data_IF_430109326189
#
_entry.id   IF_430109326189
#
_cell.length_a   1.000
_cell.length_b   1.000
_cell.length_c   1.000
_cell.angle_alpha   90.00
_cell.angle_beta   90.00
_cell.angle_gamma   90.00
#
_symmetry.space_group_name_H-M   'P 1'
#
loop_
_entity.id
_entity.type
_entity.pdbx_description
1 polymer ?
#
# COMPACT_ATOMS: atom_id res chain seq x y z
N UNK A 1 3.77 -22.26 5.92
CA UNK A 1 2.88 -21.00 5.75
C UNK A 1 3.97 -20.17 4.67
N UNK A 2 3.64 -19.91 3.83
CA UNK A 2 4.50 -19.20 2.97
C UNK A 2 3.38 -17.44 2.45
N UNK A 3 4.78 -16.34 2.41
CA UNK A 3 3.69 -15.35 2.49
C UNK A 3 3.96 -15.05 1.29
N UNK A 4 3.14 -14.51 0.44
CA UNK A 4 3.39 -13.52 -0.98
C UNK A 4 4.03 -12.20 -1.04
N UNK A 5 4.86 -12.29 -1.87
CA UNK A 5 5.35 -11.23 -1.58
C UNK A 5 6.39 -10.99 -3.27
N UNK A 6 6.74 -10.09 -3.82
CA UNK A 6 6.91 -9.73 -4.66
C UNK A 6 8.96 -9.50 -5.35
N UNK A 7 9.45 -10.65 -5.71
CA UNK A 7 10.70 -10.15 -5.73
C UNK A 7 11.51 -9.40 -7.05
N UNK A 8 11.96 -8.47 -6.63
CA UNK A 8 12.58 -7.54 -7.55
C UNK A 8 13.82 -7.68 -7.77
N UNK A 9 14.57 -8.86 -8.98
CA UNK A 9 15.76 -8.85 -9.20
C UNK A 9 16.66 -7.71 -9.88
N UNK A 10 17.42 -7.71 -9.64
CA UNK A 10 18.45 -6.57 -9.58
C UNK A 10 19.36 -7.03 -10.64
N UNK A 11 20.08 -6.32 -11.57
CA UNK A 11 21.61 -7.01 -12.25
C UNK A 11 22.77 -6.61 -11.40
N UNK A 12 23.77 -7.34 -11.04
CA UNK A 12 24.98 -6.48 -10.70
C UNK A 12 25.71 -5.23 -10.75
N UNK A 13 25.79 -4.70 -9.63
CA UNK A 13 26.83 -3.65 -9.59
C UNK A 13 27.81 -3.56 -10.28
N UNK A 14 28.47 -2.08 -10.97
CA UNK A 14 29.14 -2.18 -12.24
C UNK A 14 30.41 -3.29 -11.46
N UNK A 15 30.96 -3.29 -10.47
CA UNK A 15 32.04 -4.18 -9.97
C UNK A 15 31.66 -5.72 -9.85
N UNK A 16 30.96 -6.16 -10.63
CA UNK A 16 30.13 -7.74 -10.75
C UNK A 16 30.12 -8.30 -9.61
N UNK A 17 29.97 -6.91 -8.18
CA UNK A 17 29.36 -7.18 -7.44
C UNK A 17 27.72 -7.99 -7.39
N UNK A 18 27.25 -8.83 -6.51
CA UNK A 18 25.80 -9.08 -6.62
C UNK A 18 25.06 -8.63 -5.94
N UNK A 19 23.70 -7.63 -6.59
CA UNK A 19 22.44 -7.28 -5.33
C UNK A 19 21.69 -8.18 -5.24
N UNK A 20 21.30 -8.21 -4.20
CA UNK A 20 20.36 -8.88 -3.33
C UNK A 20 19.18 -8.49 -3.66
N UNK A 21 18.28 -9.58 -4.19
CA UNK A 21 16.88 -9.10 -4.81
C UNK A 21 15.70 -8.48 -3.55
N UNK A 22 15.44 -7.39 -3.52
CA UNK A 22 14.34 -6.61 -3.64
C UNK A 22 12.76 -7.45 -2.93
N UNK A 23 12.73 -7.87 -2.06
CA UNK A 23 11.19 -7.91 -1.53
C UNK A 23 10.07 -7.18 -1.34
N UNK A 24 8.75 -6.96 -2.07
CA UNK A 24 8.39 -5.83 -2.31
C UNK A 24 7.26 -6.86 -1.40
N UNK A 25 6.13 -5.69 -0.83
CA UNK A 25 4.58 -6.13 0.01
C UNK A 25 3.74 -6.65 -1.59
N UNK A 26 3.36 -7.79 -1.47
CA UNK A 26 2.58 -7.86 -2.63
C UNK A 26 0.57 -8.10 -2.23
N UNK A 27 -0.11 -7.35 -2.95
CA UNK A 27 -1.46 -7.88 -2.40
C UNK A 27 -2.44 -8.38 -3.71
N UNK A 28 -1.75 -8.58 -4.70
CA UNK A 28 -2.67 -9.32 -5.79
C UNK A 28 -3.04 -10.64 -5.95
N UNK A 29 -2.99 -11.06 -5.12
CA UNK A 29 -3.00 -12.83 -4.80
C UNK A 29 -2.46 -13.55 -6.07
N UNK A 30 -2.97 -14.67 -5.87
CA UNK A 30 -2.34 -15.39 -6.54
C UNK A 30 -3.10 -15.54 -8.37
N UNK A 31 -3.46 -14.88 -8.72
CA UNK A 31 -4.57 -14.69 -9.68
C UNK A 31 -5.72 -15.63 -9.75
N UNK A 32 -6.98 -15.05 -10.11
CA UNK A 32 -8.30 -15.87 -10.38
C UNK A 32 -8.82 -15.66 -11.73
N UNK A 33 -9.56 -17.00 -12.05
CA UNK A 33 -10.10 -16.96 -13.00
C UNK A 33 -11.51 -16.77 -13.05
N UNK A 34 -12.45 -15.58 -13.34
CA UNK A 34 -13.32 -14.64 -12.69
C UNK A 34 -14.52 -15.60 -12.59
N UNK A 35 -15.03 -16.62 -13.22
CA UNK A 35 -16.15 -17.14 -13.24
C UNK A 35 -15.63 -18.25 -12.17
N UNK A 36 -14.96 -19.00 -12.14
CA UNK A 36 -14.29 -20.07 -10.96
C UNK A 36 -14.32 -19.71 -9.52
N UNK A 37 -13.74 -18.64 -9.28
CA UNK A 37 -13.40 -17.57 -8.16
C UNK A 37 -11.76 -18.29 -7.33
N UNK A 38 -11.30 -18.23 -6.49
CA UNK A 38 -10.25 -17.69 -6.05
C UNK A 38 -9.89 -19.16 -4.97
N UNK A 39 -9.11 -20.09 -4.92
CA UNK A 39 -9.01 -21.52 -3.77
C UNK A 39 -9.28 -21.02 -2.57
N UNK A 40 -10.20 -21.61 -1.87
CA UNK A 40 -10.59 -21.06 -0.25
C UNK A 40 -9.47 -21.23 0.63
N UNK A 41 -8.19 -21.22 0.82
CA UNK A 41 -6.71 -21.46 0.97
C UNK A 41 -7.11 -21.26 2.79
N UNK A 42 -7.65 -20.55 3.48
CA UNK A 42 -7.91 -20.41 4.35
C UNK A 42 -8.94 -21.13 5.36
N UNK A 43 -9.76 -22.46 4.31
CA UNK A 43 -11.02 -23.09 4.93
C UNK A 43 -9.98 -23.73 6.07
N UNK A 44 -9.23 -24.47 5.92
CA UNK A 44 -8.31 -25.64 7.39
C UNK A 44 -8.71 -24.56 8.10
N UNK A 45 -7.79 -23.72 8.25
CA UNK A 45 -7.38 -22.56 9.34
C UNK A 45 -8.85 -22.37 10.19
N UNK A 46 -9.90 -22.18 9.61
CA UNK A 46 -11.38 -21.94 10.13
C UNK A 46 -12.46 -23.24 10.07
N UNK A 47 -11.93 -24.13 9.87
CA UNK A 47 -12.24 -25.58 10.10
C UNK A 47 -11.63 -26.16 12.02
N UNK A 48 -9.95 -26.53 11.48
CA UNK A 48 -9.19 -26.55 12.94
C UNK A 48 -9.29 -26.12 14.02
N UNK A 49 -9.94 -24.78 14.37
CA UNK A 49 -10.50 -23.86 15.71
C UNK A 49 -11.88 -24.63 15.95
N UNK A 50 -12.79 -25.32 15.30
CA UNK A 50 -13.92 -26.02 15.61
C UNK A 50 -14.77 -25.11 16.65
N UNK A 51 -14.87 -23.67 16.64
CA UNK A 51 -15.52 -22.67 16.73
C UNK A 51 -16.73 -22.21 15.76
N UNK A 52 -16.45 -22.46 14.71
CA UNK A 52 -17.63 -22.08 13.73
C UNK A 52 -18.26 -23.64 13.57
N UNK A 53 -19.54 -23.49 12.99
CA UNK A 53 -20.31 -24.44 11.55
C UNK A 53 -21.05 -23.83 10.75
N UNK A 54 -21.40 -24.66 10.42
CA UNK A 54 -22.27 -24.47 8.87
C UNK A 54 -23.64 -23.85 9.46
N UNK A 55 -24.20 -22.77 8.81
CA UNK A 55 -25.04 -22.27 9.19
C UNK A 55 -26.27 -21.68 7.67
N UNK A 56 -27.53 -22.00 8.36
CA UNK A 56 -28.61 -22.27 6.93
C UNK A 56 -29.11 -20.86 6.96
N UNK A 57 -28.16 -20.28 5.89
CA UNK A 57 -28.46 -18.27 5.55
C UNK A 57 -29.91 -18.21 5.18
N UNK A 58 -30.13 -17.25 5.03
CA UNK A 58 -31.77 -16.36 4.71
C UNK A 58 -31.50 -16.86 3.47
N UNK A 59 -30.63 -17.33 2.48
CA UNK A 59 -30.29 -17.02 1.29
C UNK A 59 -30.70 -15.72 0.36
N UNK A 60 -30.63 -15.84 -0.77
CA UNK A 60 -30.53 -14.79 -1.90
C UNK A 60 -31.98 -14.54 -1.98
N UNK A 61 -32.57 -13.50 -1.71
CA UNK A 61 -33.64 -12.72 -2.68
C UNK A 61 -33.42 -11.63 -3.70
N UNK A 62 -34.59 -11.64 -4.61
CA UNK A 62 -34.41 -10.45 -5.46
C UNK A 62 -34.02 -9.32 -5.31
N UNK A 63 -34.73 -8.92 -4.74
CA UNK A 63 -34.74 -7.87 -3.37
C UNK A 63 -33.63 -7.72 -3.29
N UNK A 64 -32.56 -8.36 -2.82
CA UNK A 64 -30.82 -8.30 -2.74
C UNK A 64 -30.02 -7.52 -3.92
N UNK A 65 -30.77 -7.98 -5.13
CA UNK A 65 -30.36 -7.07 -6.08
C UNK A 65 -31.04 -6.02 -7.59
N UNK A 66 -32.04 -5.40 -5.78
CA UNK A 66 -32.80 -4.13 -6.54
C UNK A 66 -34.27 -4.69 -7.22
N UNK A 67 -34.95 -3.03 -7.77
CA UNK A 67 -36.35 -3.52 -8.35
C UNK A 67 -36.00 -3.96 -9.37
N UNK A 68 -34.80 -3.38 -10.32
CA UNK A 68 -34.89 -4.55 -11.75
C UNK A 68 -34.97 -5.83 -11.94
N UNK A 69 -33.91 -6.14 -10.73
CA UNK A 69 -33.80 -7.66 -10.69
C UNK A 69 -35.22 -8.65 -10.51
N UNK A 70 -36.29 -7.41 -9.64
CA UNK A 70 -37.42 -8.51 -9.15
C UNK A 70 -38.41 -8.44 -10.85
N UNK A 71 -38.02 -7.44 -11.17
CA UNK A 71 -39.09 -6.90 -12.48
C UNK A 71 -38.86 -7.72 -13.30
N UNK A 72 -37.17 -8.23 -13.93
CA UNK A 72 -37.07 -9.37 -14.40
C UNK A 72 -37.23 -10.87 -13.97
N UNK A 73 -37.54 -10.89 -12.98
CA UNK A 73 -37.19 -12.11 -12.03
C UNK A 73 -36.05 -13.06 -12.20
N UNK A 74 -34.65 -12.16 -12.48
CA UNK A 74 -33.31 -13.33 -12.36
C UNK A 74 -32.34 -11.74 -12.48
N UNK A 75 -32.08 -11.83 -12.31
CA UNK A 75 -30.37 -11.00 -11.67
C UNK A 75 -30.00 -10.86 -13.40
N UNK A 76 -29.05 -9.97 -13.56
CA UNK A 76 -28.66 -9.86 -14.90
C UNK A 76 -27.60 -11.12 -14.88
N UNK A 77 -26.88 -11.34 -14.21
CA UNK A 77 -25.72 -12.78 -14.04
C UNK A 77 -26.00 -13.47 -12.56
N UNK A 78 -25.16 -14.79 -13.09
CA UNK A 78 -25.05 -15.45 -11.54
C UNK A 78 -24.16 -15.97 -11.73
N UNK A 79 -23.72 -16.10 -10.13
CA UNK A 79 -22.42 -16.90 -9.88
C UNK A 79 -22.22 -18.24 -10.00
N UNK A 80 -21.49 -18.79 -10.55
CA UNK A 80 -21.06 -20.11 -11.57
C UNK A 80 -20.33 -20.85 -10.80
N UNK A 81 -18.93 -20.61 -9.56
CA UNK A 81 -17.94 -21.17 -9.46
C UNK A 81 -18.90 -21.62 -7.83
N UNK A 82 -17.57 -22.05 -6.86
CA UNK A 82 -17.98 -22.62 -5.62
C UNK A 82 -18.72 -21.79 -4.95
N UNK A 83 -19.98 -22.47 -4.23
CA UNK A 83 -21.30 -22.02 -3.36
C UNK A 83 -20.92 -22.55 -1.99
N UNK A 84 -20.06 -21.56 -1.14
CA UNK A 84 -19.03 -21.64 -0.12
C UNK A 84 -20.72 -22.19 1.10
N UNK A 85 -21.01 -23.42 1.48
CA UNK A 85 -21.83 -23.12 2.98
C UNK A 85 -21.58 -22.06 4.09
N UNK A 86 -22.21 -21.42 4.40
CA UNK A 86 -21.96 -20.34 5.25
C UNK A 86 -21.76 -20.54 6.63
N UNK A 87 -20.46 -20.12 7.01
CA UNK A 87 -20.03 -20.39 8.32
C UNK A 87 -20.77 -19.10 9.31
N UNK A 88 -21.09 -19.91 10.48
CA UNK A 88 -21.26 -18.90 12.27
C UNK A 88 -20.44 -19.58 13.20
N UNK A 89 -20.30 -18.48 13.80
CA UNK A 89 -19.76 -19.07 15.12
C UNK A 89 -20.60 -19.64 15.49
N UNK A 90 -20.09 -21.21 16.72
CA UNK A 90 -20.99 -22.31 17.02
C UNK A 90 -21.74 -21.49 18.61
N UNK A 91 -22.61 -21.85 19.13
CA UNK A 91 -23.37 -21.08 20.67
C UNK A 91 -22.30 -21.14 21.75
N UNK A 92 -22.26 -19.60 22.52
CA UNK A 92 -21.31 -19.58 23.08
C UNK A 92 -20.06 -19.31 22.56
N UNK A 93 -19.43 -19.20 21.76
CA UNK A 93 -17.88 -18.97 21.19
C UNK A 93 -18.21 -17.58 20.24
N UNK A 94 -16.92 -16.97 20.52
CA UNK A 94 -16.61 -15.96 19.74
C UNK A 94 -15.50 -15.90 18.78
N UNK A 95 -15.60 -15.69 17.39
CA UNK A 95 -14.62 -16.38 16.64
C UNK A 95 -13.31 -14.95 16.08
N UNK A 96 -13.21 -13.47 16.39
CA UNK A 96 -12.72 -12.64 16.52
C UNK A 96 -11.25 -12.75 16.31
N UNK A 97 -10.52 -11.80 15.86
CA UNK A 97 -9.09 -12.29 16.20
C UNK A 97 -8.52 -11.62 17.54
N UNK A 98 -9.50 -9.98 17.98
CA UNK A 98 -9.23 -9.92 19.11
C UNK A 98 -9.67 -10.66 20.22
N UNK A 99 -10.72 -11.55 20.14
CA UNK A 99 -10.96 -12.66 20.83
C UNK A 99 -9.53 -13.40 21.51
N UNK A 100 -9.40 -14.05 20.19
CA UNK A 100 -7.87 -14.77 20.27
C UNK A 100 -6.84 -14.35 20.99
N UNK A 101 -6.55 -13.24 20.62
CA UNK A 101 -5.53 -12.43 21.46
C UNK A 101 -5.39 -12.02 22.59
N UNK A 102 -6.62 -12.05 23.29
CA UNK A 102 -6.75 -11.98 24.60
C UNK A 102 -6.56 -12.57 25.30
N UNK A 103 -6.91 -13.67 25.25
CA UNK A 103 -6.54 -15.19 25.43
C UNK A 103 -5.10 -15.57 25.29
N UNK A 104 -4.70 -14.90 24.90
CA UNK A 104 -3.14 -15.29 24.27
C UNK A 104 -3.06 -16.22 23.37
N UNK A 105 -3.96 -16.51 22.57
CA UNK A 105 -4.04 -17.03 21.41
C UNK A 105 -3.22 -16.75 20.45
N UNK A 106 -2.33 -17.58 19.69
CA UNK A 106 -1.58 -16.71 18.41
C UNK A 106 -2.21 -17.92 17.02
N UNK A 107 -3.24 -17.09 16.44
CA UNK A 107 -3.63 -17.69 15.25
C UNK A 107 -2.78 -17.75 14.09
N UNK A 108 -2.81 -18.75 13.03
CA UNK A 108 -2.60 -18.67 11.70
C UNK A 108 -2.61 -17.44 10.99
N UNK A 109 -3.58 -16.51 11.16
CA UNK A 109 -3.28 -15.38 10.84
C UNK A 109 -2.30 -14.20 11.06
N UNK A 110 -2.52 -14.24 12.61
CA UNK A 110 -1.44 -13.31 13.34
C UNK A 110 -0.38 -13.64 12.48
N UNK A 111 0.21 -15.05 12.72
CA UNK A 111 1.54 -15.46 12.05
C UNK A 111 1.35 -15.08 10.61
N UNK A 112 0.46 -14.66 9.69
CA UNK A 112 0.54 -14.86 8.48
C UNK A 112 0.82 -13.10 8.25
N UNK A 113 0.60 -12.26 9.31
CA UNK A 113 0.37 -10.86 8.77
C UNK A 113 2.05 -10.66 9.88
N UNK A 114 2.73 -11.34 10.74
CA UNK A 114 3.78 -11.14 11.50
C UNK A 114 4.76 -10.85 10.09
N UNK A 115 4.56 -12.35 9.30
CA UNK A 115 5.71 -12.80 8.38
C UNK A 115 5.70 -11.54 7.19
N UNK A 116 4.30 -11.46 6.72
CA UNK A 116 3.95 -10.11 5.88
C UNK A 116 4.75 -8.69 5.90
N UNK A 117 4.65 -8.59 7.55
CA UNK A 117 5.05 -7.13 7.98
C UNK A 117 6.81 -7.22 8.58
N UNK A 118 7.23 -8.48 8.85
CA UNK A 118 8.34 -8.66 9.05
C UNK A 118 8.71 -8.75 10.56
N UNK A 119 7.59 -8.97 11.20
CA UNK A 119 7.74 -8.27 12.79
C UNK A 119 7.02 -9.75 13.61
N UNK A 120 8.20 -9.76 14.77
CA UNK A 120 7.91 -10.64 15.79
C UNK A 120 5.88 -10.65 15.87
N UNK A 121 5.14 -11.88 15.76
CA UNK A 121 4.10 -12.32 15.98
C UNK A 121 3.58 -11.77 17.47
N UNK A 122 3.90 -11.71 18.42
CA UNK A 122 3.60 -11.49 19.91
C UNK A 122 3.20 -9.75 19.81
N UNK A 123 3.76 -8.81 18.51
CA UNK A 123 3.62 -7.55 18.51
C UNK A 123 1.94 -7.45 18.05
N UNK A 124 2.04 -8.32 16.46
CA UNK A 124 0.65 -8.27 16.10
C UNK A 124 -0.60 -8.51 17.17
N UNK A 125 -0.25 -9.84 18.09
CA UNK A 125 -1.21 -10.58 19.50
C UNK A 125 -1.35 -8.83 20.12
N UNK A 126 -0.73 -8.47 20.78
CA UNK A 126 -0.53 -7.64 21.60
C UNK A 126 -1.41 -6.23 21.08
N UNK A 127 -0.68 -5.01 19.93
CA UNK A 127 -1.50 -5.00 19.07
C UNK A 127 -3.29 -4.93 18.81
N UNK A 128 -3.21 -6.19 18.22
CA UNK A 128 -4.68 -6.64 18.25
C UNK A 128 -5.75 -6.88 19.45
N UNK A 129 -5.00 -7.46 20.94
CA UNK A 129 -5.69 -7.04 21.99
C UNK A 129 -5.66 -5.72 22.49
N UNK A 130 -4.79 -5.22 22.31
CA UNK A 130 -5.15 -3.57 22.71
C UNK A 130 -5.86 -2.67 21.99
N UNK A 131 -6.45 -3.13 20.68
CA UNK A 131 -7.67 -2.54 20.09
C UNK A 131 -6.65 -1.26 19.18
N UNK A 132 -5.46 -1.38 19.19
CA UNK A 132 -4.69 -0.53 18.18
C UNK A 132 -4.57 -1.71 16.67
N UNK A 133 -4.88 -2.34 16.60
CA UNK A 133 -4.52 -2.85 15.30
C UNK A 133 -5.52 -3.69 15.13
N UNK A 134 -5.74 -4.29 13.91
CA UNK A 134 -7.25 -5.19 13.26
C UNK A 134 -6.75 -5.90 12.10
N UNK A 135 -7.54 -7.24 11.94
CA UNK A 135 -7.27 -8.22 11.05
C UNK A 135 -8.50 -8.32 10.53
N UNK A 136 -8.86 -7.88 9.01
CA UNK A 136 -10.53 -7.70 8.54
C UNK A 136 -10.58 -9.12 7.78
N UNK A 137 -10.62 -10.06 8.85
CA UNK A 137 -10.75 -11.12 8.05
C UNK A 137 -12.25 -12.22 8.61
N UNK A 138 -13.61 -12.04 7.71
CA UNK A 138 -14.20 -12.81 7.80
C UNK A 138 -14.20 -14.57 7.46
N UNK A 139 -15.26 -15.37 8.53
CA UNK A 139 -14.90 -16.58 8.47
C UNK A 139 -15.46 -17.40 6.78
N UNK A 140 -16.45 -16.32 6.51
CA UNK A 140 -17.34 -16.74 5.12
C UNK A 140 -16.49 -15.81 4.03
N UNK A 141 -14.87 -15.60 4.11
CA UNK A 141 -13.69 -14.95 2.75
C UNK A 141 -12.88 -15.40 2.69
N UNK A 142 -12.54 -17.37 2.81
CA UNK A 142 -11.15 -17.29 3.27
C UNK A 142 -10.51 -17.47 2.00
N UNK A 143 -11.01 -17.19 0.92
CA UNK A 143 -10.08 -16.50 -0.03
C UNK A 143 -9.17 -15.41 0.20
N UNK A 144 -9.66 -14.80 0.97
CA UNK A 144 -8.50 -13.25 1.54
C UNK A 144 -7.47 -13.65 2.29
N UNK A 145 -5.85 -13.11 1.80
CA UNK A 145 -5.12 -13.08 2.51
C UNK A 145 -4.74 -12.21 3.61
N UNK A 146 -4.69 -12.57 4.58
CA UNK A 146 -4.42 -12.22 5.88
C UNK A 146 -3.61 -10.63 5.24
N UNK A 147 -4.28 -9.79 6.34
CA UNK A 147 -3.52 -8.06 6.30
C UNK A 147 -3.87 -7.75 7.76
N UNK A 148 -2.57 -6.64 8.60
CA UNK A 148 -2.82 -5.74 9.32
C UNK A 148 -3.00 -4.94 9.27
N UNK A 149 -3.71 -3.73 9.97
CA UNK A 149 -3.93 -2.00 9.97
C UNK A 149 -3.88 -2.15 11.03
N UNK A 150 -2.50 -0.81 11.18
CA UNK A 150 -2.37 -0.25 13.03
C UNK A 150 -1.48 0.40 12.66
N UNK A 151 -1.13 1.29 13.18
CA UNK A 151 0.05 2.07 13.21
C UNK A 151 1.33 1.76 13.72
N UNK A 152 1.85 0.54 14.12
CA UNK A 152 2.37 -0.41 14.50
C UNK A 152 3.16 -1.32 13.32
N UNK A 153 2.34 -0.77 11.55
CA UNK A 153 2.47 -1.93 10.69
C UNK A 153 2.42 -0.48 9.30
N UNK A 154 3.03 -1.50 8.38
CA UNK A 154 3.03 -0.46 7.32
C UNK A 154 1.80 -0.25 6.83
N UNK A 155 1.79 1.37 6.37
CA UNK A 155 0.57 2.08 6.17
C UNK A 155 -0.24 1.46 5.10
N UNK A 156 -1.36 1.05 4.69
CA UNK A 156 -2.53 0.55 4.20
C UNK A 156 -3.11 1.21 3.26
N UNK A 157 -3.66 0.81 2.24
CA UNK A 157 -4.36 2.38 0.91
C UNK A 157 -5.80 0.85 0.93
N UNK A 158 -6.71 1.72 0.49
CA UNK A 158 -8.09 1.49 0.24
C UNK A 158 -8.75 1.73 -1.53
N UNK A 159 -8.35 0.46 -1.74
CA UNK A 159 -9.60 1.02 -2.67
C UNK A 159 -10.91 1.29 -3.16
N UNK A 160 -12.14 1.86 -3.77
CA UNK A 160 -13.51 2.37 -3.91
C UNK A 160 -13.73 1.75 -5.09
N UNK A 161 -14.60 0.78 -5.34
CA UNK A 161 -15.31 0.34 -6.98
C UNK A 161 -16.91 0.26 -6.40
N UNK A 162 -17.72 -0.57 -7.23
CA UNK A 162 -18.21 -0.07 -7.13
C UNK A 162 -19.61 -0.03 -8.22
N UNK A 163 -20.47 -0.42 -8.60
CA UNK A 163 -21.36 -0.57 -9.97
C UNK A 163 -22.45 0.64 -9.36
N UNK A 164 -22.85 1.57 -10.32
CA UNK A 164 -23.69 2.19 -10.36
C UNK A 164 -24.92 2.51 -10.92
N UNK A 165 -26.20 2.93 -10.89
CA UNK A 165 -27.49 2.71 -11.63
C UNK A 165 -27.60 2.95 -13.02
N UNK A 166 -26.56 3.88 -13.93
CA UNK A 166 -26.55 4.41 -15.08
C UNK A 166 -25.13 3.80 -15.97
N UNK A 167 -24.51 2.94 -14.67
CA UNK A 167 -22.67 2.14 -15.38
C UNK A 167 -21.98 1.07 -14.88
N UNK A 168 -21.69 0.25 -15.45
CA UNK A 168 -20.40 -0.98 -15.22
C UNK A 168 -21.36 -2.00 -15.03
N UNK A 169 -20.81 -2.96 -15.24
CA UNK A 169 -20.92 -4.72 -15.46
C UNK A 169 -20.48 -5.20 -14.53
N UNK A 170 -20.73 -7.07 -13.38
CA UNK A 170 -20.03 -7.15 -12.61
C UNK A 170 -18.56 -7.97 -13.67
N UNK A 171 -18.35 -8.34 -14.47
CA UNK A 171 -16.79 -8.52 -15.19
C UNK A 171 -15.77 -7.19 -15.10
N UNK A 172 -16.78 -5.70 -15.29
CA UNK A 172 -15.89 -4.83 -15.20
C UNK A 172 -16.05 -4.52 -13.82
N UNK A 173 -16.38 -5.29 -12.42
CA UNK A 173 -15.99 -4.86 -11.18
C UNK A 173 -15.09 -5.65 -10.71
N UNK A 174 -14.83 -7.26 -11.45
CA UNK A 174 -14.05 -8.19 -11.35
C UNK A 174 -12.64 -7.28 -11.70
N UNK A 175 -12.76 -7.22 -13.03
CA UNK A 175 -11.67 -6.19 -13.49
C UNK A 175 -11.46 -5.17 -12.37
N UNK A 176 -11.95 -3.99 -12.53
CA UNK A 176 -11.47 -2.96 -11.55
C UNK A 176 -10.63 -3.54 -10.37
N UNK A 177 -11.48 -4.97 -9.08
CA UNK A 177 -10.64 -5.76 -8.40
C UNK A 177 -9.05 -5.75 -8.40
N UNK A 178 -9.33 -6.52 -9.33
CA UNK A 178 -8.04 -7.02 -10.04
C UNK A 178 -6.76 -5.99 -9.91
N UNK A 179 -7.44 -5.40 -10.81
CA UNK A 179 -6.50 -4.04 -11.11
C UNK A 179 -5.77 -3.28 -10.03
N UNK A 180 -6.82 -2.92 -8.54
CA UNK A 180 -6.63 -2.48 -7.84
C UNK A 180 -5.71 -3.37 -6.87
N UNK A 181 -5.74 -4.53 -6.34
CA UNK A 181 -4.85 -5.28 -6.09
C UNK A 181 -3.88 -5.30 -6.76
N UNK A 182 -3.11 -5.29 -8.46
CA UNK A 182 -2.75 -5.45 -8.68
C UNK A 182 -1.44 -4.13 -8.47
N UNK A 183 -1.87 -3.29 -8.20
CA UNK A 183 -1.30 -1.73 -7.95
C UNK A 183 -0.88 -1.41 -7.01
N UNK A 184 -1.47 -2.34 -5.48
CA UNK A 184 -0.70 -2.36 -3.96
C UNK A 184 -2.57 -1.82 -3.68
N UNK A 185 -3.37 -2.06 -4.04
CA UNK A 185 -4.84 -2.02 -3.02
C UNK A 185 -4.40 -2.85 -1.68
N UNK A 186 -4.47 -2.86 -0.54
CA UNK A 186 -4.59 -3.47 0.14
C UNK A 186 -6.01 -4.30 1.40
N UNK A 187 -6.67 -3.16 0.83
CA UNK A 187 -8.42 -3.56 1.00
C UNK A 187 -9.31 -2.84 -0.08
N UNK A 188 -10.54 -3.13 -0.29
CA UNK A 188 -11.00 -2.65 -1.35
C UNK A 188 -12.59 -2.56 -0.37
N UNK A 189 -13.52 -1.41 -0.92
CA UNK A 189 -14.67 -1.33 -0.63
C UNK A 189 -15.52 -1.01 -1.78
N UNK A 190 -16.62 -2.39 -1.59
CA UNK A 190 -17.41 -2.49 -2.84
C UNK A 190 -18.28 -1.56 -2.31
N UNK A 191 -18.66 0.06 -2.60
CA UNK A 191 -19.99 0.87 -2.91
C UNK A 191 -21.02 0.98 -4.15
N UNK A 192 -21.14 -0.25 -4.32
CA UNK A 192 -22.16 -0.49 -5.30
C UNK A 192 -23.51 0.28 -4.70
N UNK A 193 -24.04 0.68 -5.89
CA UNK A 193 -25.44 1.25 -5.60
C UNK A 193 -26.39 1.05 -7.10
N UNK A 194 -27.32 0.47 -6.39
CA UNK A 194 -28.66 0.23 -7.89
C UNK A 194 -28.90 -0.79 -7.59
N UNK A 195 -28.39 -1.83 -9.06
CA UNK A 195 -29.00 -3.15 -9.79
C UNK A 195 -27.93 -3.89 -9.40
N UNK A 196 -28.46 -5.58 -9.29
CA UNK A 196 -27.65 -6.33 -8.89
C UNK A 196 -26.58 -6.28 -7.93
N UNK A 197 -26.41 -5.84 -6.89
CA UNK A 197 -25.72 -5.46 -5.88
C UNK A 197 -24.77 -6.83 -5.00
N UNK A 198 -26.02 -7.40 -4.43
CA UNK A 198 -25.63 -8.69 -3.58
C UNK A 198 -25.15 -9.64 -4.77
N UNK A 199 -25.22 -9.82 -6.16
CA UNK A 199 -25.20 -10.96 -7.17
C UNK A 199 -23.61 -9.94 -7.72
N UNK A 200 -23.10 -8.59 -7.83
CA UNK A 200 -21.54 -8.06 -8.05
C UNK A 200 -20.90 -8.60 -6.82
N UNK A 201 -21.59 -8.51 -5.79
CA UNK A 201 -20.68 -8.31 -4.47
C UNK A 201 -20.17 -9.52 -4.12
N UNK A 202 -21.53 -11.28 -4.56
CA UNK A 202 -20.87 -12.35 -4.82
C UNK A 202 -19.63 -12.64 -5.85
N UNK A 203 -19.55 -12.39 -6.79
CA UNK A 203 -18.21 -12.43 -7.32
C UNK A 203 -16.96 -11.56 -7.28
N UNK A 204 -17.32 -9.99 -6.53
CA UNK A 204 -16.37 -9.67 -6.10
C UNK A 204 -15.19 -10.20 -4.89
N UNK A 205 -16.14 -10.95 -4.11
CA UNK A 205 -15.85 -11.52 -2.63
C UNK A 205 -15.17 -12.84 -2.96
N UNK A 206 -15.69 -13.68 -4.02
CA UNK A 206 -15.07 -15.00 -4.49
C UNK A 206 -14.15 -15.15 -5.06
N UNK A 207 -13.49 -13.63 -5.63
CA UNK A 207 -12.29 -13.41 -6.62
C UNK A 207 -11.32 -12.78 -6.22
N UNK A 208 -11.55 -12.39 -4.95
CA UNK A 208 -10.93 -11.20 -4.12
C UNK A 208 -9.35 -11.53 -3.44
N UNK A 209 -8.33 -11.52 -3.50
CA UNK A 209 -7.09 -11.70 -2.14
C UNK A 209 -7.17 -11.15 -1.03
N UNK A 210 -7.60 -9.80 -1.53
CA UNK A 210 -8.23 -9.00 -0.46
C UNK A 210 -9.00 -8.77 0.67
N UNK A 211 -9.00 -8.19 1.84
CA UNK A 211 -10.42 -7.70 2.79
C UNK A 211 -11.37 -6.91 1.85
N UNK A 212 -12.33 -7.62 2.07
CA UNK A 212 -13.64 -6.82 0.77
C UNK A 212 -14.41 -5.65 2.59
N UNK A 213 -14.58 -4.38 2.42
CA UNK A 213 -15.55 -3.97 2.95
C UNK A 213 -16.70 -3.31 2.08
N UNK A 214 -17.54 -2.78 2.74
CA UNK A 214 -18.84 -2.60 2.49
C UNK A 214 -19.42 -1.33 3.57
N UNK A 215 -20.38 -0.63 3.16
CA UNK A 215 -21.08 0.00 3.77
C UNK A 215 -22.38 -0.35 3.71
N UNK A 216 -22.56 -0.98 4.35
CA UNK A 216 -24.33 -1.84 4.85
C UNK A 216 -25.49 -0.63 5.45
N UNK A 217 -24.97 0.17 5.62
CA UNK A 217 -26.15 1.41 5.75
C UNK A 217 -26.70 1.93 4.12
N UNK A 218 -25.03 1.92 2.93
CA UNK A 218 -26.01 1.79 1.62
C UNK A 218 -26.83 0.79 1.49
N UNK A 219 -26.51 -0.12 1.81
CA UNK A 219 -28.04 -0.95 1.69
C UNK A 219 -29.22 -0.94 1.93
N UNK A 220 -29.08 -0.33 3.57
CA UNK A 220 -29.94 0.06 4.31
C UNK A 220 -30.61 1.57 4.14
N UNK A 221 -30.06 2.72 4.07
CA UNK A 221 -30.37 4.18 3.72
C UNK A 221 -31.38 3.98 2.58
N UNK A 222 -30.84 3.05 1.66
CA UNK A 222 -32.33 3.30 0.73
C UNK A 222 -33.69 2.83 1.46
N UNK A 223 -33.72 2.56 2.80
CA UNK A 223 -35.00 2.02 3.93
C UNK A 223 -35.05 3.36 4.98
N UNK A 224 -33.88 3.82 5.45
CA UNK A 224 -34.18 4.97 6.48
C UNK A 224 -33.15 6.15 6.55
N UNK A 225 -34.27 7.13 6.31
CA UNK A 225 -33.04 8.43 6.31
C UNK A 225 -32.63 9.01 7.70
N UNK A 226 -31.55 9.18 7.49
CA UNK A 226 -30.74 9.32 8.77
C UNK A 226 -29.49 10.15 8.98
N UNK A 227 -28.93 11.17 9.90
CA UNK A 227 -28.12 12.27 10.08
C UNK A 227 -26.85 11.42 10.82
N UNK A 228 -25.46 11.80 10.71
CA UNK A 228 -24.74 10.60 11.20
C UNK A 228 -23.67 11.60 11.53
N UNK A 229 -23.46 12.55 12.04
CA UNK A 229 -22.23 13.55 12.81
C UNK A 229 -22.26 13.99 14.21
N UNK A 230 -21.98 12.94 14.64
CA UNK A 230 -21.46 13.20 16.42
C UNK A 230 -20.13 12.60 17.10
N UNK A 231 -19.01 13.13 16.93
CA UNK A 231 -17.88 12.70 17.66
C UNK A 231 -17.50 11.84 18.74
N UNK A 232 -18.58 12.40 19.81
CA UNK A 232 -18.63 11.61 21.26
C UNK A 232 -19.47 10.29 20.99
N UNK A 233 -19.79 9.64 19.79
CA UNK A 233 -20.59 8.75 19.65
C UNK A 233 -19.49 7.68 18.91
N UNK A 234 -18.18 8.09 18.83
CA UNK A 234 -17.15 7.11 18.01
C UNK A 234 -16.38 6.31 19.41
N UNK A 235 -16.23 7.21 20.14
CA UNK A 235 -14.94 6.81 21.42
C UNK A 235 -15.84 5.42 22.08
N UNK A 236 -17.29 6.12 22.45
CA UNK A 236 -18.45 5.21 23.16
C UNK A 236 -18.78 3.89 22.23
N UNK A 237 -19.09 4.00 20.69
CA UNK A 237 -19.30 2.93 19.89
C UNK A 237 -17.86 1.97 20.26
N UNK A 238 -16.32 1.80 20.21
CA UNK A 238 -15.37 2.13 20.18
C UNK A 238 -15.23 0.79 21.60
N UNK A 239 -15.59 1.51 22.29
CA UNK A 239 -15.73 0.39 23.82
C UNK A 239 -16.54 -0.51 23.95
N UNK A 240 -17.78 0.09 23.23
CA UNK A 240 -19.12 -0.89 23.24
C UNK A 240 -18.76 -2.47 22.36
N UNK A 241 -17.68 -2.08 21.25
CA UNK A 241 -17.85 -2.88 20.60
C UNK A 241 -16.57 -3.99 21.22
N UNK A 242 -15.59 -3.55 21.99
CA UNK A 242 -14.42 -4.16 22.12
C UNK A 242 -14.72 -4.84 23.27
N UNK A 243 -15.72 -4.55 24.56
CA UNK A 243 -16.58 -4.81 25.29
C UNK A 243 -17.20 -6.46 24.84
N UNK A 244 -17.64 -6.76 23.59
CA UNK A 244 -18.15 -7.57 22.62
C UNK A 244 -16.65 -8.38 21.56
N UNK A 245 -15.69 -8.13 22.13
CA UNK A 245 -14.08 -9.00 21.03
C UNK A 245 -14.28 -8.55 19.74
N UNK A 246 -15.21 -7.21 19.57
CA UNK A 246 -15.24 -6.78 18.04
C UNK A 246 -14.49 -6.14 17.58
N UNK A 247 -13.16 -5.80 16.48
CA UNK A 247 -12.44 -5.38 16.19
C UNK A 247 -13.00 -4.01 15.43
N UNK A 248 -11.95 -3.04 15.24
CA UNK A 248 -12.94 -1.73 15.32
C UNK A 248 -11.73 -0.70 14.76
N UNK A 249 -11.51 -0.39 13.44
CA UNK A 249 -11.29 1.07 13.12
C UNK A 249 -11.70 2.18 12.92
N UNK A 250 -11.85 3.01 12.64
CA UNK A 250 -12.53 4.55 12.79
C UNK A 250 -11.92 5.28 11.36
N UNK A 251 -12.94 5.43 10.61
CA UNK A 251 -12.81 6.47 9.50
C UNK A 251 -12.34 7.89 9.83
N UNK A 252 -11.97 8.67 9.07
CA UNK A 252 -11.84 10.12 8.94
C UNK A 252 -12.59 11.30 8.54
N UNK A 253 -12.20 12.60 8.76
CA UNK A 253 -13.03 13.47 7.73
C UNK A 253 -12.46 13.42 6.51
N UNK A 254 -13.03 13.53 5.07
CA UNK A 254 -12.34 13.96 3.86
C UNK A 254 -11.26 15.52 3.64
N UNK A 255 -12.33 16.95 4.19
CA UNK A 255 -11.62 17.63 3.73
C UNK A 255 -11.21 18.51 5.28
N UNK A 256 -9.88 18.21 4.88
CA UNK A 256 -9.15 19.52 5.88
C UNK A 256 -8.01 20.23 5.63
N UNK A 257 -7.72 21.05 6.30
CA UNK A 257 -6.96 22.49 5.82
C UNK A 257 -5.75 21.63 6.48
N UNK A 258 -4.40 21.86 5.70
CA UNK A 258 -3.66 21.06 6.23
C UNK A 258 -2.31 21.27 7.63
N UNK A 259 -3.09 22.55 8.36
CA UNK A 259 -2.89 23.38 9.84
C UNK A 259 -3.38 21.93 10.75
N UNK A 260 -4.54 21.79 10.29
CA UNK A 260 -5.59 20.84 11.38
C UNK A 260 -5.54 19.03 11.06
N UNK A 261 -4.42 19.52 10.49
CA UNK A 261 -4.20 17.75 9.83
C UNK A 261 -4.11 17.02 11.62
N UNK A 262 -3.16 17.54 12.08
CA UNK A 262 -2.17 17.17 13.15
C UNK A 262 -3.11 17.11 14.70
N UNK A 263 -4.20 18.34 14.40
CA UNK A 263 -4.99 18.07 15.98
C UNK A 263 -6.61 17.28 15.73
N UNK A 264 -6.44 16.63 14.46
CA UNK A 264 -7.47 15.90 13.96
C UNK A 264 -7.19 14.38 14.15
N UNK A 265 -5.91 14.36 13.97
CA UNK A 265 -4.99 13.00 14.11
C UNK A 265 -4.90 12.46 15.96
N UNK A 266 -4.35 13.63 16.38
CA UNK A 266 -4.22 13.37 17.85
C UNK A 266 -5.77 13.50 18.56
N UNK A 267 -6.82 14.76 18.20
CA UNK A 267 -7.78 14.28 19.03
C UNK A 267 -8.66 12.83 18.81
N UNK A 268 -8.24 12.42 17.39
CA UNK A 268 -8.71 11.01 17.24
C UNK A 268 -8.32 9.67 18.21
N UNK A 269 -6.77 9.79 18.69
CA UNK A 269 -6.24 9.00 18.83
C UNK A 269 -6.80 8.94 20.58
N UNK A 270 -7.15 10.39 21.14
CA UNK A 270 -7.01 10.17 22.33
C UNK A 270 -8.69 9.82 22.93
N UNK A 271 -10.01 10.29 21.70
CA UNK A 271 -10.90 9.69 21.56
C UNK A 271 -11.57 8.16 21.28
N UNK A 272 -10.48 7.53 20.48
CA UNK A 272 -10.72 6.22 20.33
C UNK A 272 -9.74 5.34 20.63
N UNK A 273 -9.05 5.82 22.37
CA UNK A 273 -8.03 4.99 22.68
C UNK A 273 -7.00 3.96 21.69
N UNK A 274 -6.45 4.80 20.94
CA UNK A 274 -5.18 4.27 19.53
C UNK A 274 -6.29 3.30 18.27
N UNK A 275 -7.49 3.03 18.90
CA UNK A 275 -7.94 2.27 17.62
C UNK A 275 -7.69 2.90 16.29
N UNK A 276 -7.26 2.12 15.17
CA UNK A 276 -6.65 2.73 14.09
C UNK A 276 -7.13 3.01 13.37
N UNK A 277 -6.58 4.83 13.08
CA UNK A 277 -7.38 5.88 12.20
C UNK A 277 -6.07 6.50 11.55
N UNK A 278 -5.86 6.62 10.20
CA UNK A 278 -5.01 7.48 9.58
C UNK A 278 -3.68 6.63 9.55
N UNK A 279 -3.21 5.57 9.77
CA UNK A 279 -2.01 5.10 10.58
C UNK A 279 -0.83 5.72 9.57
N UNK A 280 0.22 6.13 10.39
CA UNK A 280 1.37 6.17 10.13
C UNK A 280 2.08 5.44 10.38
N UNK A 281 2.48 4.57 9.16
CA UNK A 281 3.83 3.83 9.76
C UNK A 281 5.20 3.39 9.85
N UNK A 282 5.58 2.51 10.15
CA UNK A 282 7.53 2.91 10.62
C UNK A 282 7.93 3.37 9.24
N UNK A 283 9.10 3.93 9.07
CA UNK A 283 9.89 4.66 8.28
C UNK A 283 10.54 3.53 7.52
N UNK A 284 10.03 3.18 5.91
CA UNK A 284 10.96 2.63 5.09
C UNK A 284 11.72 3.21 4.30
N UNK A 285 13.23 2.59 3.85
CA UNK A 285 14.12 3.53 3.90
C UNK A 285 14.68 2.34 2.00
N UNK A 286 14.49 1.19 2.53
CA UNK A 286 15.44 -0.18 1.95
C UNK A 286 15.43 -0.11 0.24
N UNK A 287 13.61 0.04 -0.08
CA UNK A 287 13.10 0.65 -1.54
C UNK A 287 13.43 2.14 -1.85
N UNK A 288 14.19 3.06 -1.31
CA UNK A 288 14.20 4.33 -1.30
C UNK A 288 16.14 4.55 -1.79
N UNK A 289 16.69 3.80 -0.86
CA UNK A 289 18.03 3.20 -1.00
C UNK A 289 18.24 2.09 -2.54
N UNK A 290 17.61 1.31 -2.65
CA UNK A 290 18.05 0.59 -3.56
C UNK A 290 17.80 1.18 -4.79
N UNK A 291 16.42 1.99 -4.86
CA UNK A 291 16.10 2.69 -6.09
C UNK A 291 17.31 3.82 -6.66
N UNK A 292 17.56 4.45 -5.32
CA UNK A 292 18.76 5.49 -5.55
C UNK A 292 20.03 5.00 -6.00
N UNK A 293 20.35 3.59 -5.15
CA UNK A 293 21.79 2.93 -5.52
C UNK A 293 21.78 2.47 -7.18
N UNK A 294 20.50 2.23 -7.92
CA UNK A 294 20.32 1.80 -9.37
C UNK A 294 20.31 3.16 -9.87
N UNK A 295 19.79 4.25 -9.60
CA UNK A 295 20.04 5.50 -10.24
C UNK A 295 21.63 5.78 -10.12
N UNK A 296 22.09 6.10 -8.96
CA UNK A 296 23.25 6.35 -9.33
C UNK A 296 24.61 5.69 -10.06
N UNK A 297 24.26 4.35 -10.34
CA UNK A 297 25.04 3.74 -10.32
C UNK A 297 24.63 3.07 -12.35
N UNK A 298 23.45 3.73 -13.13
CA UNK A 298 22.75 3.46 -14.17
C UNK A 298 22.32 2.78 -14.71
N UNK A 299 21.82 2.10 -13.78
CA UNK A 299 21.19 0.73 -13.92
C UNK A 299 19.51 1.38 -14.58
N UNK A 300 19.50 1.60 -15.05
CA UNK A 300 18.20 1.95 -15.68
C UNK A 300 17.19 0.74 -15.36
N UNK A 301 16.85 -0.53 -16.09
CA UNK A 301 16.08 -1.20 -16.12
C UNK A 301 15.57 -1.61 -14.27
N UNK A 302 17.14 -1.46 -13.65
CA UNK A 302 16.71 -1.68 -12.38
C UNK A 302 15.91 -0.29 -11.83
N UNK A 303 16.04 0.50 -11.54
CA UNK A 303 15.86 2.00 -11.50
C UNK A 303 14.07 1.87 -11.95
N UNK A 304 13.99 1.68 -13.21
CA UNK A 304 12.52 1.16 -13.58
C UNK A 304 11.64 0.29 -12.57
N UNK A 305 12.45 -1.49 -12.88
CA UNK A 305 11.71 -2.31 -11.80
C UNK A 305 11.40 -2.11 -10.12
N UNK A 306 12.71 -1.27 -10.02
CA UNK A 306 11.82 -0.53 -8.36
C UNK A 306 10.95 0.24 -8.46
N UNK A 307 10.64 1.00 -9.25
CA UNK A 307 9.76 2.05 -8.81
C UNK A 307 8.16 1.22 -8.79
N UNK A 308 7.47 2.13 -8.30
CA UNK A 308 6.12 2.03 -7.92
C UNK A 308 4.89 1.57 -9.12
N UNK A 309 5.51 2.33 -10.54
CA UNK A 309 5.06 2.27 -11.92
C UNK A 309 6.15 1.95 -12.91
N UNK A 310 6.82 0.34 -12.53
CA UNK A 310 7.86 0.43 -14.06
C UNK A 310 7.70 0.89 -15.17
N UNK A 311 6.52 0.40 -15.43
CA UNK A 311 5.60 0.84 -17.10
C UNK A 311 6.06 2.28 -17.06
N UNK A 312 5.39 2.93 -16.57
CA UNK A 312 5.26 4.15 -17.13
C UNK A 312 6.68 4.87 -16.61
N UNK A 313 7.35 4.30 -15.21
CA UNK A 313 9.06 5.01 -15.25
C UNK A 313 9.44 4.80 -16.80
N UNK A 314 9.21 3.44 -17.01
CA UNK A 314 10.18 3.29 -18.79
C UNK A 314 9.41 3.98 -19.74
N UNK A 315 8.43 4.28 -19.84
CA UNK A 315 7.73 4.70 -20.72
C UNK A 315 8.33 6.18 -20.89
N UNK A 316 8.26 7.42 -19.77
CA UNK A 316 8.76 8.02 -19.64
C UNK A 316 10.15 8.83 -20.34
N UNK A 317 11.09 7.58 -19.88
CA UNK A 317 12.50 7.35 -20.41
C UNK A 317 12.61 7.36 -21.85
N UNK A 318 12.03 6.54 -22.03
CA UNK A 318 11.79 6.00 -23.82
C UNK A 318 11.46 7.18 -24.74
N UNK A 319 10.67 8.00 -24.21
CA UNK A 319 9.79 9.48 -25.10
C UNK A 319 11.12 9.77 -25.88
N UNK A 320 11.77 9.88 -24.55
CA UNK A 320 13.55 10.71 -25.40
C UNK A 320 14.58 9.50 -25.96
N UNK A 321 14.42 8.83 -25.26
CA UNK A 321 15.78 7.78 -25.24
C UNK A 321 15.27 6.43 -25.69
N UNK A 322 14.55 5.98 -26.13
CA UNK A 322 14.22 4.71 -26.67
C UNK A 322 15.00 4.01 -26.56
N UNK A 323 16.15 4.26 -27.87
CA UNK A 323 17.37 3.15 -28.28
C UNK A 323 17.69 2.26 -27.09
N UNK A 324 17.84 0.77 -27.29
CA UNK A 324 18.53 -0.18 -26.13
C UNK A 324 19.70 0.55 -25.52
N UNK A 325 21.03 0.56 -26.25
CA UNK A 325 22.00 1.37 -25.75
C UNK A 325 21.61 2.28 -24.63
N UNK A 326 20.54 3.37 -24.40
CA UNK A 326 20.21 4.25 -23.53
C UNK A 326 20.02 3.69 -21.97
N UNK A 327 19.79 2.15 -22.11
CA UNK A 327 19.38 1.76 -20.60
C UNK A 327 20.81 1.22 -19.86
N UNK A 328 21.75 1.30 -20.37
CA UNK A 328 23.14 1.09 -20.29
C UNK A 328 23.98 3.39 -20.18
N UNK A 329 23.41 3.66 -20.46
CA UNK A 329 23.76 4.73 -20.99
C UNK A 329 24.27 5.83 -19.34
N UNK A 330 25.29 6.28 -19.28
CA UNK A 330 25.60 7.23 -18.04
C UNK A 330 24.83 9.11 -18.07
N UNK A 331 23.42 8.87 -18.42
CA UNK A 331 23.19 10.09 -18.56
C UNK A 331 21.79 9.61 -18.83
N UNK A 332 20.62 11.03 -18.71
CA UNK A 332 19.55 11.23 -19.30
C UNK A 332 19.71 12.06 -20.42
N UNK A 333 17.98 12.13 -20.55
CA UNK A 333 17.65 13.53 -21.98
C UNK A 333 17.52 14.45 -21.06
N UNK A 334 17.76 14.76 -19.52
CA UNK A 334 17.46 16.53 -19.41
C UNK A 334 18.74 16.82 -19.24
N UNK A 335 19.89 16.14 -18.84
CA UNK A 335 21.63 16.63 -18.73
C UNK A 335 22.45 16.19 -20.25
N UNK A 336 21.84 15.36 -20.52
CA UNK A 336 22.66 14.74 -22.02
C UNK A 336 24.03 14.16 -21.15
N UNK A 337 24.97 13.75 -22.26
CA UNK A 337 26.10 13.42 -21.75
C UNK A 337 27.10 14.29 -20.94
N UNK A 338 27.22 15.43 -21.31
CA UNK A 338 28.19 16.33 -21.09
C UNK A 338 28.10 16.64 -19.50
N UNK A 339 26.69 17.26 -19.17
CA UNK A 339 26.12 18.09 -17.98
C UNK A 339 25.53 16.94 -16.75
N UNK A 340 25.49 15.32 -16.68
CA UNK A 340 25.00 14.68 -15.64
C UNK A 340 25.84 14.96 -14.57
N UNK A 341 25.24 15.49 -13.81
CA UNK A 341 25.77 15.56 -11.92
C UNK A 341 26.12 14.54 -11.92
N UNK A 342 25.28 13.22 -11.68
CA UNK A 342 25.94 12.07 -11.37
C UNK A 342 27.12 11.47 -11.39
N UNK A 343 27.10 11.41 -13.33
CA UNK A 343 28.24 11.12 -13.95
C UNK A 343 29.83 11.79 -13.62
N UNK A 344 29.66 13.23 -13.41
CA UNK A 344 30.36 13.89 -13.26
C UNK A 344 30.59 13.57 -11.54
N UNK A 345 29.67 13.45 -10.60
CA UNK A 345 30.21 13.12 -9.27
C UNK A 345 30.93 11.15 -9.54
N UNK A 346 30.65 10.52 -10.29
CA UNK A 346 31.36 9.41 -9.94
C UNK A 346 33.18 9.47 -11.46
N UNK A 347 32.67 10.13 -12.12
CA UNK A 347 34.52 10.32 -12.32
C UNK A 347 35.31 11.22 -11.49
N UNK A 348 34.65 12.04 -10.61
CA UNK A 348 35.42 12.86 -9.48
C UNK A 348 35.95 11.28 -8.15
N UNK A 349 35.00 10.92 -8.18
CA UNK A 349 35.11 9.50 -7.04
C UNK A 349 36.22 8.62 -7.45
N UNK A 350 35.80 7.98 -8.62
CA UNK A 350 36.93 7.17 -9.48
C UNK A 350 38.24 7.83 -9.55
N UNK A 351 38.24 9.27 -10.01
CA UNK A 351 39.75 10.02 -9.53
C UNK A 351 40.59 10.54 -8.62
N UNK A 352 39.71 10.75 -7.70
CA UNK A 352 40.06 11.63 -6.32
C UNK A 352 39.86 10.46 -5.23
N UNK A 353 39.05 9.67 -4.92
CA UNK A 353 38.93 8.56 -4.03
C UNK A 353 37.12 9.27 -3.59
N UNK A 354 37.01 8.70 -2.22
CA UNK A 354 35.88 9.13 -1.49
C UNK A 354 36.08 10.43 -0.53
N UNK A 355 34.96 11.01 -0.53
CA UNK A 355 34.84 12.56 0.26
C UNK A 355 36.46 12.57 1.17
N UNK A 356 36.82 11.48 1.94
CA UNK A 356 38.02 11.46 2.95
C UNK A 356 38.76 11.60 2.41
N UNK A 357 39.09 11.10 1.14
CA UNK A 357 40.25 11.08 0.89
C UNK A 357 40.94 12.15 -0.62
N UNK A 358 39.41 13.31 -0.77
CA UNK A 358 39.40 14.10 -1.43
C UNK A 358 39.58 15.42 0.11
N UNK A 359 39.10 15.37 1.03
CA UNK A 359 39.54 16.19 1.90
C UNK A 359 40.94 15.81 2.31
N UNK A 360 41.78 15.12 2.29
CA UNK A 360 43.44 14.90 2.53
C UNK A 360 43.69 15.66 1.09
N UNK A 361 43.06 15.74 0.17
CA UNK A 361 43.64 16.58 -0.76
C UNK A 361 43.97 18.06 -1.04
N UNK A 362 45.22 18.58 -0.01
CA UNK A 362 45.60 19.87 0.30
C UNK A 362 45.15 21.23 -0.01
N UNK A 363 44.61 21.38 -1.32
CA UNK A 363 44.07 22.51 -2.10
C UNK A 363 43.06 22.74 -1.58
N UNK A 364 41.92 21.84 -1.46
CA UNK A 364 40.61 22.93 -0.46
C UNK A 364 40.50 23.28 0.77
N UNK A 365 40.75 22.78 1.89
CA UNK A 365 41.60 23.60 2.94
C UNK A 365 42.03 25.34 2.65
N UNK A 366 43.06 24.63 1.61
CA UNK A 366 43.97 25.80 1.33
C UNK A 366 43.02 27.14 0.64
N UNK A 367 42.66 26.56 -0.27
CA UNK A 367 41.30 27.63 -0.93
C UNK A 367 40.19 28.23 -0.52
N UNK A 368 39.59 26.94 0.46
CA UNK A 368 38.81 27.68 1.61
C UNK A 368 39.72 29.13 2.37
N UNK A 369 40.45 28.96 2.84
CA UNK A 369 41.20 29.90 3.89
C UNK A 369 41.40 30.83 2.88
N UNK A 370 42.01 30.66 1.60
CA UNK A 370 41.78 31.76 0.94
C UNK A 370 40.77 32.72 0.32
N UNK A 371 39.60 31.76 0.51
CA UNK A 371 38.13 32.87 0.34
C UNK A 371 37.81 33.25 1.36
N UNK A 372 38.23 33.20 2.85
CA UNK A 372 37.89 33.38 3.86
C UNK A 372 39.06 34.43 3.95
N UNK A 373 40.08 34.45 3.66
CA UNK A 373 41.08 35.42 3.63
C UNK A 373 40.46 36.79 2.66
N UNK A 374 40.27 36.81 1.67
CA UNK A 374 39.62 37.64 0.45
C UNK A 374 37.92 38.01 1.29
N UNK A 375 37.85 37.94 2.50
CA UNK A 375 36.44 38.31 2.73
C UNK A 375 35.14 37.29 2.46
N UNK A 376 35.04 36.20 1.93
CA UNK A 376 34.08 35.04 1.74
C UNK A 376 33.44 35.52 0.33
N UNK A 377 33.67 36.23 -0.51
CA UNK A 377 33.05 37.36 -1.68
C UNK A 377 33.43 35.94 -2.78
N UNK A 378 32.28 35.85 -3.38
CA UNK A 378 31.54 34.92 -4.50
C UNK A 378 32.69 35.28 -5.39
N UNK A 379 32.64 36.77 -5.75
CA UNK A 379 32.53 37.75 -7.03
C UNK A 379 34.07 39.04 -6.98
N UNK A 380 35.10 38.39 -7.11
CA UNK A 380 35.91 38.91 -7.51
C UNK A 380 36.03 40.26 -8.32
N UNK A 381 36.87 41.69 -7.81
CA UNK A 381 36.41 42.33 -8.77
C UNK A 381 37.06 42.69 -9.93
N UNK A 382 36.58 43.30 -10.88
CA UNK A 382 37.24 42.51 -12.38
C UNK A 382 38.41 42.87 -12.55
N UNK A 383 39.36 42.23 -13.61
CA UNK A 383 40.43 42.33 -13.42
C UNK A 383 41.08 43.53 -14.87
N UNK A 384 41.43 44.21 -13.79
CA UNK A 384 41.69 45.77 -14.66
C UNK A 384 43.26 45.13 -15.28
N UNK A 385 42.45 45.34 -16.76
CA UNK A 385 43.60 45.22 -18.08
C UNK A 385 44.63 46.42 -17.79
N UNK A 386 46.01 46.07 -17.63
CA UNK A 386 47.59 46.46 -17.65
C UNK A 386 46.99 47.54 -18.75
N UNK A 387 47.39 48.54 -19.06
CA UNK A 387 47.92 49.91 -20.00
C UNK A 387 48.98 49.10 -20.72
N UNK A 388 49.43 49.03 -21.78
CA UNK A 388 50.48 49.25 -22.42
C UNK A 388 51.35 50.16 -22.25
N UNK A 389 52.53 49.90 -21.74
CA UNK A 389 53.60 50.84 -21.84
C UNK A 389 53.62 51.52 -22.87
N UNK A 390 53.71 53.05 -22.59
CA UNK A 390 54.08 53.93 -23.77
C UNK A 390 55.36 54.47 -23.66
N UNK A 391 56.21 53.45 -24.49
CA UNK A 391 57.74 53.45 -24.86
C UNK A 391 57.63 55.02 -25.50
N UNK A 392 58.53 55.62 -24.97
CA UNK A 392 58.72 57.35 -26.01
C UNK A 392 60.35 57.07 -26.47
N UNK A 393 60.74 57.16 -27.64
CA UNK A 393 61.91 56.79 -28.38
C UNK A 393 63.30 57.42 -27.54
#
# INVERSE_FOLDING_TARGET
MQVPVTEIHQLDAPDGTPNDPLRVYRTMGPGSVPEEGLEPWRAPWIEERDDTGVHEARGRKLEDDGRSAVRRGAPSQQWRGRKPEPRRARPGRTVTQMHYARRGVVTPEMRFVALREQCDVELVRQEVTAGRAVIPLNVNHPESEPMVIGRQFLVKVNANIGNSAVTSSISEEVAKLEWAAKWGADTLMDLSTGNDIHTTREWILRNSPIPIGTVPIYQALEKVDGDANDAAQFAELTKRAWEHDVQVMVEGPGHIPLHKTRENVERQQELCDGAPFYTLGPLATERDDALSKARSEFRWRDQFGLGLDPVTAQEYHDETLPAEPAKTAHFCSMCGPKFCSMRISQDIRDTYGSADNQAAIAGMQRKSQEFLAVGGQVYLPEPALREPDTATP
#
